data_IF_297962685328
#
_entry.id   IF_297962685328
#
_cell.length_a   1.000
_cell.length_b   1.000
_cell.length_c   1.000
_cell.angle_alpha   90.00
_cell.angle_beta   90.00
_cell.angle_gamma   90.00
#
_symmetry.space_group_name_H-M   'P 1'
#
loop_
_entity.id
_entity.type
_entity.pdbx_description
1 polymer ?
#
# COMPACT_ATOMS: atom_id res chain seq x y z
N UNK A 1 -32.45 40.32 -7.28
CA UNK A 1 -31.13 39.71 -6.20
C UNK A 1 -31.18 38.19 -6.29
N UNK A 2 -29.91 37.58 -6.33
CA UNK A 2 -29.27 36.26 -5.75
C UNK A 2 -27.88 36.34 -6.45
N UNK A 3 -26.91 37.28 -5.56
CA UNK A 3 -25.69 37.35 -5.58
C UNK A 3 -24.90 35.55 -5.24
N UNK A 4 -24.26 35.15 -6.22
CA UNK A 4 -23.35 33.97 -5.65
C UNK A 4 -22.11 34.31 -6.22
N UNK A 5 -21.48 34.63 -5.41
CA UNK A 5 -19.94 34.74 -5.57
C UNK A 5 -19.11 33.43 -5.45
N UNK A 6 -18.49 33.47 -6.28
CA UNK A 6 -17.62 32.05 -6.87
C UNK A 6 -16.20 32.57 -5.73
N UNK A 7 -15.96 31.80 -4.60
CA UNK A 7 -14.92 31.40 -4.32
C UNK A 7 -13.47 30.42 -4.75
N UNK A 8 -12.32 31.19 -5.32
CA UNK A 8 -11.66 30.54 -5.95
C UNK A 8 -10.53 30.19 -4.24
N UNK A 9 -10.22 29.25 -4.13
CA UNK A 9 -9.11 28.82 -3.10
C UNK A 9 -7.61 28.86 -3.41
N UNK A 10 -7.15 30.10 -3.33
CA UNK A 10 -5.41 29.48 -3.80
C UNK A 10 -4.68 28.95 -2.85
N UNK A 11 -4.05 27.71 -3.08
CA UNK A 11 -3.60 27.09 -2.64
C UNK A 11 -2.26 27.21 -2.77
N UNK A 12 -1.41 27.83 -1.21
CA UNK A 12 -0.14 28.74 -0.86
C UNK A 12 0.87 27.62 -0.67
N UNK A 13 1.90 27.71 -1.19
CA UNK A 13 2.75 26.49 -1.42
C UNK A 13 3.75 27.19 -0.14
N UNK A 14 3.72 26.66 1.48
CA UNK A 14 4.53 27.28 2.50
C UNK A 14 4.86 25.89 3.61
N UNK A 15 6.49 25.40 3.51
CA UNK A 15 6.53 24.16 3.95
C UNK A 15 6.35 24.12 5.40
N UNK A 16 5.88 22.90 5.55
CA UNK A 16 5.42 22.20 7.14
C UNK A 16 7.06 21.48 7.39
N UNK A 17 7.65 21.90 8.67
CA UNK A 17 8.65 22.01 9.47
C UNK A 17 8.39 20.50 10.03
N UNK A 18 9.06 19.59 9.97
CA UNK A 18 8.45 17.50 10.45
C UNK A 18 8.92 17.75 11.57
N UNK A 19 7.71 17.02 12.55
CA UNK A 19 8.25 16.34 13.89
C UNK A 19 7.73 14.96 13.82
N UNK A 20 8.11 14.32 14.44
CA UNK A 20 7.49 12.74 14.60
C UNK A 20 5.93 12.69 14.90
N UNK A 21 5.44 13.57 14.81
CA UNK A 21 3.62 13.83 14.18
C UNK A 21 3.40 12.59 13.18
N UNK A 22 4.17 12.47 12.06
CA UNK A 22 4.00 11.80 10.81
C UNK A 22 2.82 10.28 10.37
N UNK A 23 3.13 9.18 11.56
CA UNK A 23 3.16 8.55 11.31
C UNK A 23 1.31 8.35 12.37
N UNK A 24 1.18 9.08 13.53
CA UNK A 24 0.43 9.90 14.21
C UNK A 24 -1.26 10.21 13.39
N UNK A 25 -0.11 11.18 12.85
CA UNK A 25 -1.12 12.29 12.19
C UNK A 25 -1.81 11.36 10.77
N UNK A 26 -1.32 10.41 10.16
CA UNK A 26 -1.66 9.18 9.42
C UNK A 26 -2.60 8.66 10.31
N UNK A 27 -2.47 7.82 11.29
CA UNK A 27 -3.79 7.30 11.88
C UNK A 27 -4.38 8.13 12.69
N UNK A 28 -4.59 9.06 12.78
CA UNK A 28 -5.37 10.31 13.23
C UNK A 28 -5.95 10.87 11.95
N UNK A 29 -5.71 10.87 10.68
CA UNK A 29 -6.32 11.22 9.25
C UNK A 29 -7.37 10.13 8.89
N UNK A 30 -6.69 8.84 9.55
CA UNK A 30 -7.37 7.47 9.32
C UNK A 30 -8.93 7.53 10.08
N UNK A 31 -8.66 7.72 11.66
CA UNK A 31 -9.52 8.01 12.48
C UNK A 31 -10.72 8.61 12.03
N UNK A 32 -9.80 10.02 11.55
CA UNK A 32 -11.49 10.78 11.16
C UNK A 32 -12.19 10.63 10.05
N UNK A 33 -11.68 10.01 9.18
CA UNK A 33 -12.12 9.85 8.11
C UNK A 33 -12.95 8.34 8.00
N UNK A 34 -12.90 7.62 8.91
CA UNK A 34 -13.52 6.83 9.84
C UNK A 34 -14.58 7.41 10.64
N UNK A 35 -14.17 7.88 11.23
CA UNK A 35 -15.59 9.09 12.38
C UNK A 35 -16.44 9.59 11.83
N UNK A 36 -15.84 10.09 10.38
CA UNK A 36 -16.78 11.01 9.94
C UNK A 36 -18.03 10.13 8.99
N UNK A 37 -17.73 9.42 8.84
CA UNK A 37 -19.21 7.89 8.39
C UNK A 37 -19.59 7.30 9.48
N UNK A 38 -19.29 7.07 10.70
CA UNK A 38 -20.11 6.53 11.78
C UNK A 38 -20.89 7.55 12.03
N UNK A 39 -20.27 8.81 12.11
CA UNK A 39 -21.66 9.92 11.81
C UNK A 39 -23.01 10.19 10.94
N UNK A 40 -22.68 9.66 9.78
CA UNK A 40 -23.31 9.50 8.73
C UNK A 40 -24.21 8.63 8.63
N UNK A 41 -23.96 7.39 8.81
CA UNK A 41 -24.26 6.16 8.43
C UNK A 41 -24.62 5.04 9.64
N UNK A 42 -25.59 4.31 9.87
CA UNK A 42 -25.41 3.55 10.66
C UNK A 42 -25.08 2.23 9.92
N UNK A 43 -23.52 2.20 10.55
CA UNK A 43 -23.19 0.73 9.43
C UNK A 43 -23.48 -0.62 9.90
N UNK A 44 -23.59 -1.49 8.72
CA UNK A 44 -23.75 -2.70 9.46
C UNK A 44 -22.43 -3.60 9.68
N UNK A 45 -23.24 -4.52 10.50
CA UNK A 45 -21.82 -5.30 11.00
C UNK A 45 -20.81 -5.67 9.88
N UNK A 46 -21.52 -5.90 8.99
CA UNK A 46 -20.61 -6.29 7.36
C UNK A 46 -19.72 -5.08 6.88
N UNK A 47 -19.69 -3.94 7.04
CA UNK A 47 -19.56 -2.52 6.87
C UNK A 47 -18.51 -2.81 8.02
N UNK A 48 -18.65 -2.37 9.43
CA UNK A 48 -17.62 -2.31 9.87
C UNK A 48 -16.05 -3.27 9.88
N UNK A 49 -16.59 -4.98 9.40
CA UNK A 49 -15.65 -5.61 9.46
C UNK A 49 -14.92 -5.27 8.14
N UNK A 50 -15.59 -5.24 6.85
CA UNK A 50 -14.47 -4.37 5.86
C UNK A 50 -13.44 -3.18 6.19
N UNK A 51 -14.25 -1.90 6.83
CA UNK A 51 -13.25 -0.93 7.78
C UNK A 51 -12.17 -2.01 7.95
N UNK A 52 -12.53 -2.62 8.80
CA UNK A 52 -11.43 -3.73 9.44
C UNK A 52 -10.32 -3.95 8.83
N UNK A 53 -10.40 -4.60 7.97
CA UNK A 53 -9.44 -5.81 6.76
C UNK A 53 -8.83 -4.47 6.20
N UNK A 54 -9.13 -3.30 5.86
CA UNK A 54 -8.85 -2.47 5.34
C UNK A 54 -7.59 -1.59 6.00
N UNK A 55 -7.98 -1.21 7.44
CA UNK A 55 -7.63 -0.92 8.28
C UNK A 55 -5.98 -1.71 8.73
N UNK A 56 -6.12 -2.87 8.96
CA UNK A 56 -5.37 -4.16 9.07
C UNK A 56 -4.08 -3.83 8.04
N UNK A 57 -4.39 -3.88 6.36
CA UNK A 57 -3.49 -3.45 5.26
C UNK A 57 -3.19 -2.36 5.97
N UNK A 58 -3.41 -1.23 6.28
CA UNK A 58 -2.68 0.08 6.64
C UNK A 58 -1.73 0.25 7.46
N UNK A 59 -2.04 -0.16 8.74
CA UNK A 59 -1.53 -0.85 10.03
C UNK A 59 -0.24 -1.70 9.71
N UNK A 60 -0.47 -2.74 8.64
CA UNK A 60 0.62 -3.90 8.03
C UNK A 60 1.37 -3.12 7.33
N UNK A 61 1.08 -2.30 6.07
CA UNK A 61 2.53 -1.44 5.51
C UNK A 61 2.86 -0.21 6.33
N UNK A 62 2.57 0.20 7.53
CA UNK A 62 3.30 1.30 8.33
C UNK A 62 4.01 0.10 9.10
N UNK A 63 3.57 -0.44 9.64
CA UNK A 63 4.49 -1.35 10.59
C UNK A 63 6.05 -1.92 9.36
N UNK A 64 5.80 -2.39 8.37
CA UNK A 64 6.87 -2.65 6.97
C UNK A 64 7.42 -2.00 7.11
N UNK A 65 6.90 -0.17 6.98
CA UNK A 65 7.71 1.45 6.51
C UNK A 65 8.37 0.76 7.97
N UNK A 66 8.68 1.11 8.71
CA UNK A 66 9.01 1.24 10.13
C UNK A 66 10.30 0.30 9.97
N UNK A 67 10.03 -1.09 9.73
CA UNK A 67 10.62 -2.15 10.16
C UNK A 67 12.16 -2.26 9.08
N UNK A 68 11.77 -1.31 7.65
CA UNK A 68 12.37 -1.65 6.83
C UNK A 68 13.66 0.11 7.08
N UNK A 69 13.32 1.27 8.12
CA UNK A 69 14.02 2.22 8.85
C UNK A 69 13.50 3.12 7.29
N UNK A 70 12.48 2.83 6.79
CA UNK A 70 12.09 4.24 5.60
C UNK A 70 11.52 5.27 6.47
N UNK A 71 11.86 6.39 5.98
CA UNK A 71 11.45 7.66 6.25
C UNK A 71 10.17 8.27 5.04
N UNK A 72 9.10 8.68 6.01
CA UNK A 72 7.99 8.91 5.14
C UNK A 72 8.07 9.91 4.21
N UNK A 73 8.56 10.85 4.63
CA UNK A 73 9.15 12.04 3.56
C UNK A 73 9.81 11.87 2.33
N UNK A 74 10.82 11.02 2.36
CA UNK A 74 11.13 9.97 1.44
C UNK A 74 10.29 9.54 0.54
N UNK A 75 9.19 8.92 1.46
CA UNK A 75 8.44 7.74 0.44
C UNK A 75 7.38 8.78 -0.14
N UNK A 76 6.97 10.11 0.85
CA UNK A 76 6.37 11.18 -0.12
C UNK A 76 6.77 11.78 -1.33
N UNK A 77 8.15 11.62 -1.18
CA UNK A 77 8.94 12.67 -2.19
C UNK A 77 9.09 12.05 -3.89
N UNK A 78 8.58 12.64 -4.83
CA UNK A 78 8.90 11.70 -6.27
C UNK A 78 10.02 11.39 -6.61
N UNK A 79 11.06 12.17 -5.86
CA UNK A 79 12.64 12.14 -6.22
C UNK A 79 13.74 11.69 -5.16
N UNK A 80 12.96 10.54 -4.44
CA UNK A 80 14.15 10.05 -3.38
C UNK A 80 14.15 8.48 -3.76
N UNK A 81 15.15 8.25 -4.06
CA UNK A 81 15.89 6.41 -4.31
C UNK A 81 15.73 5.60 -3.05
N UNK A 82 15.37 4.99 -3.35
CA UNK A 82 15.45 3.30 -1.81
C UNK A 82 16.75 3.63 -1.68
N UNK A 83 17.13 3.44 0.02
CA UNK A 83 17.99 3.28 0.58
C UNK A 83 18.81 1.86 0.04
N UNK A 84 18.04 1.03 -0.12
CA UNK A 84 18.58 -0.80 -0.42
C UNK A 84 19.37 0.02 -1.74
N UNK A 85 19.42 0.75 -2.53
CA UNK A 85 20.45 1.45 -3.65
C UNK A 85 21.81 2.11 -3.33
N UNK A 86 22.03 3.01 -2.40
CA UNK A 86 23.07 3.03 -1.78
C UNK A 86 23.74 2.21 -0.55
N UNK A 87 23.21 1.06 -0.38
CA UNK A 87 23.89 0.17 0.80
C UNK A 87 24.06 0.08 1.99
N UNK A 88 23.40 1.41 2.35
CA UNK A 88 23.13 2.04 4.22
C UNK A 88 21.99 1.36 4.85
N UNK A 89 22.01 0.30 3.98
CA UNK A 89 20.25 -0.58 4.90
C UNK A 89 21.21 -1.87 5.98
N UNK A 90 21.40 -1.84 7.06
CA UNK A 90 21.58 -3.17 7.79
C UNK A 90 20.63 -4.35 7.65
N UNK A 91 21.34 -5.15 6.98
CA UNK A 91 20.01 -6.43 6.01
C UNK A 91 19.83 -7.74 7.52
N UNK A 92 20.72 -7.46 8.11
CA UNK A 92 20.88 -8.37 9.41
C UNK A 92 19.74 -8.37 10.02
N UNK A 93 18.91 -7.49 10.37
CA UNK A 93 17.84 -7.27 11.13
C UNK A 93 16.22 -7.70 10.23
N UNK A 94 16.51 -7.80 9.24
CA UNK A 94 15.44 -7.56 8.62
C UNK A 94 15.09 -9.00 8.60
N UNK A 95 13.20 -9.15 8.18
CA UNK A 95 12.69 -10.36 8.20
C UNK A 95 13.22 -11.20 7.22
N UNK A 96 12.65 -12.31 6.88
CA UNK A 96 13.28 -13.42 5.46
C UNK A 96 12.73 -12.82 4.70
N UNK A 97 11.76 -12.38 4.34
CA UNK A 97 11.23 -11.99 3.14
C UNK A 97 10.87 -10.60 2.54
N UNK A 98 11.62 -9.55 3.66
CA UNK A 98 12.47 -8.08 3.49
C UNK A 98 13.71 -8.04 3.19
N UNK A 99 14.51 -9.68 2.84
CA UNK A 99 15.74 -9.25 2.32
C UNK A 99 15.95 -8.70 1.07
N UNK A 100 17.26 -7.46 0.74
CA UNK A 100 16.42 -7.17 -0.57
C UNK A 100 17.32 -8.33 -2.05
N UNK A 101 16.22 -7.57 -2.61
CA UNK A 101 16.78 -8.68 -4.29
C UNK A 101 18.11 -8.08 -5.30
N UNK A 102 18.53 -8.97 -5.88
CA UNK A 102 19.27 -8.04 -6.61
C UNK A 102 19.14 -6.69 -7.33
N UNK A 103 17.74 -6.54 -8.11
CA UNK A 103 17.03 -5.12 -8.67
C UNK A 103 17.20 -3.97 -7.48
N UNK A 104 16.96 -4.37 -5.90
CA UNK A 104 16.55 -3.37 -5.01
C UNK A 104 18.25 -2.89 -4.61
N UNK A 105 18.81 -3.40 -5.08
CA UNK A 105 20.18 -3.15 -4.73
C UNK A 105 20.86 -2.32 -5.82
N UNK A 106 20.55 -2.78 -7.03
CA UNK A 106 21.42 -2.33 -8.79
C UNK A 106 20.53 -1.78 -9.43
N UNK A 107 18.94 -1.21 -9.42
CA UNK A 107 18.37 -0.68 -9.88
C UNK A 107 17.89 0.78 -9.47
N UNK A 108 17.93 2.20 -9.71
CA UNK A 108 17.42 3.16 -8.60
C UNK A 108 15.99 2.99 -8.49
N UNK A 109 14.96 3.34 -7.95
CA UNK A 109 13.59 3.04 -7.80
C UNK A 109 13.06 4.03 -6.48
N UNK A 110 11.84 3.79 -6.25
CA UNK A 110 11.33 4.88 -5.19
C UNK A 110 11.37 3.42 -4.01
N UNK A 111 11.43 4.10 -2.84
CA UNK A 111 11.40 3.30 -1.21
C UNK A 111 9.62 2.83 -1.41
N UNK A 112 8.52 3.27 -1.96
CA UNK A 112 7.52 2.70 -2.22
C UNK A 112 7.58 1.33 -2.62
N UNK A 113 8.25 0.42 -3.45
CA UNK A 113 8.07 -0.51 -3.80
C UNK A 113 8.66 -1.54 -3.09
N UNK A 114 9.25 -1.07 -1.58
CA UNK A 114 10.07 -1.94 -0.91
C UNK A 114 9.49 -2.80 0.24
N UNK A 115 8.21 -2.11 0.20
CA UNK A 115 6.93 -2.13 1.51
C UNK A 115 6.59 -3.42 1.42
N UNK A 116 6.09 -3.72 0.32
CA UNK A 116 5.73 -5.15 0.21
C UNK A 116 6.93 -6.72 0.30
N UNK A 117 6.08 -7.42 1.14
CA UNK A 117 7.11 -8.73 1.53
C UNK A 117 7.62 -9.80 0.29
N UNK A 118 6.68 -10.28 -0.59
CA UNK A 118 6.85 -10.75 -2.26
C UNK A 118 7.75 -10.12 -2.59
N UNK A 119 9.18 -10.65 -2.82
CA UNK A 119 10.37 -10.39 -3.88
C UNK A 119 9.87 -9.83 -4.92
N UNK A 120 9.21 -11.29 -5.61
CA UNK A 120 8.78 -10.91 -7.05
C UNK A 120 8.10 -9.83 -7.28
N UNK A 121 6.73 -9.76 -6.64
CA UNK A 121 6.27 -8.39 -6.50
C UNK A 121 6.99 -7.28 -6.54
N UNK A 122 7.96 -6.81 -5.45
CA UNK A 122 8.62 -5.57 -5.36
C UNK A 122 10.02 -5.83 -7.09
N UNK A 123 10.10 -6.60 -7.45
CA UNK A 123 11.26 -6.43 -8.63
C UNK A 123 10.06 -6.34 -9.78
N UNK A 124 8.95 -6.76 -9.73
CA UNK A 124 8.25 -6.62 -10.88
C UNK A 124 7.67 -5.00 -11.07
N UNK A 125 7.49 -4.16 -9.49
CA UNK A 125 7.02 -2.65 -9.93
C UNK A 125 8.59 -2.18 -10.13
N UNK A 126 9.94 -2.48 -9.92
CA UNK A 126 11.15 -2.25 -10.13
C UNK A 126 10.73 -1.87 -11.61
N UNK A 127 11.12 -3.35 -12.20
CA UNK A 127 11.40 -3.70 -13.98
C UNK A 127 9.96 -2.53 -14.36
N UNK A 128 8.96 -2.56 -13.96
CA UNK A 128 8.06 -1.67 -14.52
C UNK A 128 8.08 -0.09 -14.60
N UNK A 129 8.63 0.23 -13.46
CA UNK A 129 8.99 1.50 -13.33
C UNK A 129 9.60 2.12 -14.04
N UNK A 130 11.02 1.32 -14.52
CA UNK A 130 12.10 1.92 -15.47
C UNK A 130 11.58 1.82 -17.30
N UNK A 131 10.52 0.95 -17.26
CA UNK A 131 10.12 0.54 -18.57
C UNK A 131 8.91 1.82 -18.88
N UNK A 132 8.11 2.01 -17.90
CA UNK A 132 7.03 2.52 -18.70
C UNK A 132 6.38 4.31 -18.17
N UNK A 133 7.45 4.58 -17.16
CA UNK A 133 7.57 5.71 -16.28
C UNK A 133 5.89 6.03 -15.82
N UNK A 134 5.22 4.87 -15.19
CA UNK A 134 4.18 4.70 -14.64
C UNK A 134 3.62 5.69 -13.67
N UNK A 135 2.60 6.30 -13.67
CA UNK A 135 2.03 6.90 -12.25
C UNK A 135 1.96 6.50 -11.33
N UNK A 136 2.41 5.15 -11.33
CA UNK A 136 2.55 4.12 -10.11
C UNK A 136 2.90 4.54 -8.64
N UNK A 137 4.10 5.80 -8.79
CA UNK A 137 5.07 6.03 -7.64
C UNK A 137 4.51 6.48 -6.60
N UNK A 138 3.34 7.31 -6.58
CA UNK A 138 2.09 7.59 -5.70
C UNK A 138 1.07 6.65 -5.17
N UNK A 139 0.97 5.72 -6.01
CA UNK A 139 -0.22 4.93 -6.12
C UNK A 139 0.02 3.34 -5.47
N UNK A 140 1.36 2.83 -5.32
CA UNK A 140 1.37 1.27 -4.57
C UNK A 140 0.69 0.77 -3.35
N UNK A 141 1.04 1.98 -2.05
CA UNK A 141 0.90 1.66 -1.42
C UNK A 141 -0.91 1.87 -1.07
N UNK A 142 -1.93 2.60 -1.92
CA UNK A 142 -2.87 2.90 -2.56
C UNK A 142 -3.23 1.96 -3.11
N UNK A 143 -2.88 0.87 -3.90
CA UNK A 143 -2.90 0.54 -4.79
C UNK A 143 -3.09 -1.51 -4.02
N UNK A 144 -2.31 -1.13 -3.21
CA UNK A 144 -2.27 -2.50 -2.13
C UNK A 144 -3.79 -2.45 -1.17
N UNK A 145 -3.66 -0.95 -0.69
CA UNK A 145 -4.96 -0.80 0.36
C UNK A 145 -5.74 -0.42 -0.34
N UNK A 146 -6.28 -0.81 -1.44
CA UNK A 146 -7.38 -1.21 -2.48
C UNK A 146 -8.19 0.31 -2.62
N UNK A 147 -7.23 1.05 -2.73
CA UNK A 147 -7.61 2.60 -2.97
C UNK A 147 -7.05 3.52 -4.55
N UNK A 148 -7.70 4.12 -5.02
CA UNK A 148 -7.41 4.73 -6.14
C UNK A 148 -7.40 6.41 -5.37
N UNK A 149 -8.04 6.78 -4.49
CA UNK A 149 -7.80 8.07 -3.42
C UNK A 149 -7.36 8.04 -2.13
N UNK A 150 -7.26 9.16 -1.15
CA UNK A 150 -7.21 8.87 -0.14
C UNK A 150 -8.73 9.41 0.67
N UNK A 151 -9.69 9.27 0.21
CA UNK A 151 -10.92 9.64 0.42
C UNK A 151 -11.88 8.40 -0.22
N UNK A 152 -11.64 7.43 -1.09
CA UNK A 152 -12.19 6.40 -1.89
C UNK A 152 -12.34 5.11 -0.29
N UNK A 153 -13.09 4.77 -0.08
CA UNK A 153 -12.66 3.04 0.40
C UNK A 153 -13.69 2.52 -0.41
N UNK A 154 -12.92 1.32 -0.87
CA UNK A 154 -13.75 -0.09 -1.49
C UNK A 154 -14.29 -0.96 -0.80
N UNK A 155 -15.61 -0.62 0.00
CA UNK A 155 -16.61 -1.03 0.71
C UNK A 155 -16.69 -2.71 0.56
N UNK A 156 -16.52 -2.76 -0.79
CA UNK A 156 -16.88 -4.46 -1.26
C UNK A 156 -15.30 -5.31 -0.98
N UNK A 157 -14.20 -4.46 -0.89
CA UNK A 157 -13.10 -5.55 -1.07
C UNK A 157 -12.60 -6.32 -2.35
N UNK A 158 -12.87 -5.42 -3.15
CA UNK A 158 -13.14 -5.87 -4.60
C UNK A 158 -11.47 -5.56 -5.15
N UNK A 159 -11.02 -4.27 -4.91
CA UNK A 159 -9.43 -4.02 -5.01
C UNK A 159 -8.73 -4.24 -3.94
N UNK A 160 -7.42 -4.14 -4.26
CA UNK A 160 -5.96 -4.31 -3.17
C UNK A 160 -6.14 -5.56 -2.50
N UNK A 161 -5.43 -5.69 -1.47
CA UNK A 161 -5.35 -6.81 -0.73
C UNK A 161 -5.74 -6.96 0.40
N UNK A 162 -5.45 -8.24 1.25
CA UNK A 162 -6.02 -8.06 2.65
C UNK A 162 -5.09 -9.07 3.16
N UNK A 163 -4.93 -9.12 4.48
CA UNK A 163 -3.57 -9.53 6.09
C UNK A 163 -3.91 -9.79 6.65
N UNK A 164 -4.11 -11.17 6.83
CA UNK A 164 -4.99 -11.88 7.83
C UNK A 164 -3.61 -12.40 8.69
N UNK A 165 -2.27 -12.22 8.77
CA UNK A 165 -1.51 -12.54 9.58
C UNK A 165 -0.29 -11.25 9.63
N UNK A 166 1.08 -11.35 10.16
CA UNK A 166 2.29 -10.56 10.16
C UNK A 166 2.28 -9.81 8.29
N UNK A 167 2.64 -8.46 8.81
CA UNK A 167 2.33 -8.16 7.03
C UNK A 167 4.30 -8.25 6.63
N UNK A 168 5.03 -8.63 7.61
CA UNK A 168 6.69 -9.15 7.35
C UNK A 168 6.68 -10.52 6.24
N UNK A 169 4.91 -11.23 6.45
CA UNK A 169 4.97 -12.39 5.94
C UNK A 169 4.30 -12.39 4.67
N UNK A 170 5.23 -13.02 3.16
CA UNK A 170 3.84 -13.32 2.17
C UNK A 170 2.80 -13.77 2.26
N UNK A 171 3.45 -15.22 3.07
CA UNK A 171 1.73 -15.85 2.77
C UNK A 171 0.54 -15.06 4.14
N UNK A 172 0.86 -14.22 4.92
CA UNK A 172 -0.57 -13.28 5.31
C UNK A 172 -1.16 -12.62 3.93
N UNK A 173 -0.24 -12.27 3.21
CA UNK A 173 -1.24 -11.32 2.32
C UNK A 173 -2.15 -12.79 0.96
N UNK A 174 -2.94 -11.86 0.95
CA UNK A 174 -4.11 -12.67 0.11
C UNK A 174 -4.40 -11.16 -1.03
N UNK A 175 -3.68 -11.42 -2.53
CA UNK A 175 -4.65 -10.41 -3.70
C UNK A 175 -5.97 -10.65 -4.00
N UNK A 176 -6.92 -9.34 -3.61
CA UNK A 176 -8.20 -9.52 -4.27
C UNK A 176 -8.00 -9.49 -6.08
N UNK A 177 -9.64 -10.21 -6.22
CA UNK A 177 -9.45 -10.52 -7.67
C UNK A 177 -9.38 -9.33 -9.05
N UNK A 178 -9.72 -7.80 -8.33
CA UNK A 178 -9.60 -6.77 -8.77
C UNK A 178 -8.12 -6.01 -8.60
N UNK A 179 -7.61 -6.22 -7.68
CA UNK A 179 -6.24 -5.44 -7.92
C UNK A 179 -5.27 -7.04 -9.22
N UNK A 180 -5.84 -8.19 -9.03
CA UNK A 180 -5.46 -8.93 -10.55
C UNK A 180 -5.52 -8.86 -11.33
N UNK A 181 -6.52 -8.12 -11.71
CA UNK A 181 -7.52 -7.94 -12.69
C UNK A 181 -6.69 -5.99 -13.37
N UNK A 182 -6.44 -5.34 -12.10
CA UNK A 182 -6.03 -3.74 -12.52
C UNK A 182 -4.39 -4.20 -12.72
N UNK A 183 -4.27 -4.78 -11.60
CA UNK A 183 -2.18 -5.06 -11.84
C UNK A 183 -1.87 -6.41 -12.09
N UNK A 184 -2.11 -6.60 -13.07
CA UNK A 184 -1.91 -8.42 -13.50
C UNK A 184 -0.46 -8.43 -13.37
N UNK A 185 0.59 -7.67 -14.03
CA UNK A 185 1.76 -7.18 -14.42
C UNK A 185 2.75 -7.32 -12.65
N UNK A 186 1.84 -6.87 -11.83
CA UNK A 186 2.86 -6.67 -10.31
C UNK A 186 2.74 -8.07 -10.17
N UNK A 187 2.08 -8.92 -10.10
CA UNK A 187 1.59 -10.19 -9.05
C UNK A 187 2.16 -11.05 -10.24
N UNK A 188 2.43 -11.03 -11.43
CA UNK A 188 3.39 -12.01 -12.25
C UNK A 188 3.98 -12.57 -11.66
N UNK A 189 3.63 -14.35 -11.79
CA UNK A 189 5.03 -15.24 -11.45
C UNK A 189 4.92 -15.16 -9.78
N UNK A 190 4.87 -14.38 -9.05
CA UNK A 190 4.74 -14.33 -7.73
C UNK A 190 4.06 -16.21 -6.69
N UNK A 191 4.81 -16.71 -7.31
CA UNK A 191 4.11 -17.77 -6.84
C UNK A 191 3.88 -18.41 -5.04
N UNK A 192 4.91 -17.89 -4.50
CA UNK A 192 3.95 -17.57 -3.11
C UNK A 192 3.22 -17.19 -2.66
N UNK A 193 2.63 -16.25 -3.05
CA UNK A 193 1.48 -15.20 -2.71
C UNK A 193 0.60 -15.61 -3.63
N UNK A 194 0.61 -16.24 -5.00
CA UNK A 194 -0.84 -16.82 -5.62
C UNK A 194 -0.95 -17.93 -4.88
N UNK A 195 -0.04 -19.00 -4.16
CA UNK A 195 -0.62 -19.67 -3.22
C UNK A 195 -1.34 -19.60 -1.93
N UNK A 196 -0.36 -18.57 -1.19
CA UNK A 196 -1.22 -17.81 -0.03
C UNK A 196 -2.40 -17.20 -0.76
N UNK A 197 -3.05 -16.47 -1.65
CA UNK A 197 -4.13 -15.91 -1.97
C UNK A 197 -5.28 -16.99 -2.38
N UNK A 198 -4.88 -18.05 -2.93
CA UNK A 198 -5.80 -19.16 -2.96
C UNK A 198 -6.01 -20.12 -2.07
N UNK A 199 -5.05 -19.93 -0.81
CA UNK A 199 -5.12 -20.70 0.32
C UNK A 199 -6.64 -20.25 1.08
N UNK A 200 -6.33 -18.84 1.30
CA UNK A 200 -7.39 -18.18 1.95
C UNK A 200 -8.80 -18.18 1.24
N UNK A 201 -8.36 -17.85 -0.20
CA UNK A 201 -9.79 -17.68 -1.43
C UNK A 201 -10.35 -18.96 -0.89
N UNK A 202 -10.02 -20.70 -0.59
CA UNK A 202 -10.10 -21.77 -0.66
C UNK A 202 -11.25 -22.10 0.91
N UNK A 203 -10.74 -21.09 2.08
CA UNK A 203 -11.37 -21.24 3.09
C UNK A 203 -12.55 -20.21 2.82
N UNK A 204 -12.88 -19.52 2.04
CA UNK A 204 -14.23 -19.03 1.93
C UNK A 204 -15.11 -19.63 0.61
N UNK A 205 -14.53 -20.56 0.02
CA UNK A 205 -14.99 -21.11 -1.46
C UNK A 205 -15.28 -20.59 -2.32
N UNK A 206 -13.95 -19.18 -2.60
CA UNK A 206 -13.92 -18.76 -3.98
C UNK A 206 -12.88 -19.25 -4.80
N UNK A 207 -13.43 -18.77 -6.08
CA UNK A 207 -12.72 -19.53 -7.30
C UNK A 207 -10.85 -18.81 -6.93
N UNK A 208 -10.04 -19.75 -7.38
CA UNK A 208 -8.55 -19.46 -7.59
C UNK A 208 -8.24 -18.35 -8.75
N UNK A 209 -7.01 -17.50 -8.34
CA UNK A 209 -6.80 -16.55 -8.94
C UNK A 209 -5.27 -17.07 -9.68
N UNK A 210 -5.00 -16.95 -10.87
CA UNK A 210 -3.83 -17.00 -10.91
C UNK A 210 -2.82 -16.22 -11.80
N UNK A 211 -1.82 -16.16 -11.30
CA UNK A 211 -0.89 -14.91 -11.57
C UNK A 211 0.33 -14.98 -12.77
N UNK A 212 -0.46 -15.36 -14.20
CA UNK A 212 0.35 -15.64 -15.08
C UNK A 212 1.10 -14.80 -15.84
#
# INVERSE_FOLDING_TARGET
MLHVSSINVELDDQGASMTDSDPVTFEENIIHAIDIRYHTFIPSPEDQLLNLMYYNVFRGLAKNIRALNLEMHLMASWASDSPFISGNIDTSTLAPDFQPTFLQRTVAHHPCFDIFPDSVVRDNAIEYWYVEKHPLEGRLCMAIAGRHTWHEIDLALKHGCVLWGEPDVTESWEVTQGFADDWPFLVKGAVRLEAATNRYRALRGEPPIFFA
#
